data_IF_557262607997
#
_entry.id   IF_557262607997
#
_cell.length_a   1.000
_cell.length_b   1.000
_cell.length_c   1.000
_cell.angle_alpha   90.00
_cell.angle_beta   90.00
_cell.angle_gamma   90.00
#
_symmetry.space_group_name_H-M   'P 1'
#
loop_
_entity.id
_entity.type
_entity.pdbx_description
1 polymer ?
#
# COMPACT_ATOMS: atom_id res chain seq x y z
N UNK A 1 -55.87 -5.07 -4.31
CA UNK A 1 -55.81 -3.60 -3.34
C UNK A 1 -55.78 -4.06 -1.69
N UNK A 2 -54.30 -3.30 -1.03
CA UNK A 2 -53.75 -2.12 -1.20
C UNK A 2 -52.07 -2.46 -0.88
N UNK A 3 -51.64 -1.81 -1.27
CA UNK A 3 -50.14 -1.38 -1.22
C UNK A 3 -49.55 -0.82 0.86
N UNK A 4 -48.50 -1.23 1.03
CA UNK A 4 -47.69 -0.13 1.06
C UNK A 4 -46.16 -0.86 0.89
N UNK A 5 -45.52 -0.02 0.48
CA UNK A 5 -43.98 -0.17 -0.09
C UNK A 5 -42.86 -0.16 0.65
N UNK A 6 -41.71 -0.42 0.96
CA UNK A 6 -40.30 0.18 1.66
C UNK A 6 -39.49 -0.72 1.51
N UNK A 7 -38.30 -0.78 0.97
CA UNK A 7 -36.92 -1.40 0.66
C UNK A 7 -35.77 -1.37 1.44
N UNK A 8 -35.12 -2.29 2.33
CA UNK A 8 -34.77 -2.23 2.62
C UNK A 8 -33.53 -3.33 2.88
N UNK A 9 -32.21 -3.82 2.35
CA UNK A 9 -31.25 -5.04 2.53
C UNK A 9 -30.23 -4.88 3.80
N UNK A 10 -30.83 -6.34 4.57
CA UNK A 10 -29.92 -6.33 6.21
C UNK A 10 -28.80 -6.74 5.45
N UNK A 11 -26.91 -6.45 5.66
CA UNK A 11 -26.00 -7.72 6.28
C UNK A 11 -25.65 -7.36 7.39
N UNK A 12 -26.00 -7.52 8.36
CA UNK A 12 -25.15 -8.10 9.53
C UNK A 12 -23.62 -7.50 9.79
N UNK A 13 -23.05 -6.79 10.40
CA UNK A 13 -22.52 -6.15 11.97
C UNK A 13 -21.39 -7.44 12.75
N UNK A 14 -20.39 -6.82 12.58
CA UNK A 14 -19.20 -7.64 13.75
C UNK A 14 -18.64 -5.73 14.13
N UNK A 15 -19.61 -5.85 15.56
CA UNK A 15 -19.34 -4.18 16.44
C UNK A 15 -17.68 -4.62 17.13
N UNK A 16 -17.18 -3.80 16.31
CA UNK A 16 -15.76 -2.99 16.98
C UNK A 16 -15.79 -2.34 18.09
N UNK A 17 -15.60 -2.99 19.59
CA UNK A 17 -15.41 -2.70 20.96
C UNK A 17 -14.27 -2.01 21.02
N UNK A 18 -13.80 -0.50 20.29
CA UNK A 18 -12.15 0.32 20.91
C UNK A 18 -12.65 1.21 20.36
N UNK A 19 -14.07 2.28 21.29
CA UNK A 19 -14.63 3.39 21.58
C UNK A 19 -14.50 3.94 23.16
N UNK A 20 -14.20 2.85 24.13
CA UNK A 20 -14.67 2.79 25.84
C UNK A 20 -12.62 3.65 26.01
N UNK A 21 -11.82 3.30 25.31
CA UNK A 21 -9.93 3.34 25.31
C UNK A 21 -9.74 4.71 24.90
N UNK A 22 -11.10 5.66 23.74
CA UNK A 22 -10.40 6.61 23.96
C UNK A 22 -11.11 8.23 25.02
N UNK A 23 -12.56 7.88 25.16
CA UNK A 23 -13.30 8.56 26.42
C UNK A 23 -11.95 8.70 27.65
N UNK A 24 -11.39 7.24 27.86
CA UNK A 24 -10.89 7.60 29.03
C UNK A 24 -9.65 8.34 29.67
N UNK A 25 -8.83 8.87 28.00
CA UNK A 25 -7.79 9.78 28.42
C UNK A 25 -7.75 11.15 28.10
N UNK A 26 -9.52 11.18 27.18
CA UNK A 26 -9.63 13.21 27.53
C UNK A 26 -10.57 13.53 29.29
N UNK A 27 -10.70 12.75 29.90
CA UNK A 27 -10.77 13.01 31.13
C UNK A 27 -10.14 13.75 32.50
N UNK A 28 -8.44 13.86 31.96
CA UNK A 28 -7.20 13.85 32.99
C UNK A 28 -7.08 15.38 32.79
N UNK A 29 -7.14 15.80 31.72
CA UNK A 29 -6.58 17.38 31.48
C UNK A 29 -8.14 18.28 31.64
N UNK A 30 -9.26 18.04 31.83
CA UNK A 30 -10.52 18.49 32.83
C UNK A 30 -10.45 19.28 34.07
N UNK A 31 -9.35 19.54 35.04
CA UNK A 31 -9.73 19.32 36.12
C UNK A 31 -9.20 21.09 36.68
N UNK A 32 -9.03 21.86 36.17
CA UNK A 32 -8.27 23.17 36.54
C UNK A 32 -8.29 24.38 36.26
N UNK A 33 -9.35 24.56 35.37
CA UNK A 33 -10.19 25.91 34.97
C UNK A 33 -11.50 26.38 35.37
N UNK A 34 -11.47 27.25 36.20
CA UNK A 34 -12.79 27.78 36.78
C UNK A 34 -13.57 28.27 35.31
N UNK A 35 -14.58 28.01 35.39
CA UNK A 35 -15.40 28.44 34.74
C UNK A 35 -16.36 29.74 34.82
N UNK A 36 -15.84 30.44 33.70
CA UNK A 36 -16.89 31.77 33.38
C UNK A 36 -17.38 31.85 32.44
N UNK A 37 -18.62 31.95 32.79
CA UNK A 37 -19.86 31.44 31.31
C UNK A 37 -20.12 32.39 30.17
N UNK A 38 -19.39 33.65 30.08
CA UNK A 38 -19.69 34.42 28.75
C UNK A 38 -18.58 34.28 27.60
N UNK A 39 -17.66 33.08 27.56
CA UNK A 39 -17.06 33.21 26.64
C UNK A 39 -17.00 31.81 25.94
N UNK A 40 -17.87 31.19 25.53
CA UNK A 40 -18.40 29.76 25.23
C UNK A 40 -18.72 29.63 24.10
N UNK A 41 -18.79 30.46 23.04
CA UNK A 41 -19.19 30.67 21.79
C UNK A 41 -18.62 30.59 20.17
N UNK A 42 -17.47 31.50 20.97
CA UNK A 42 -16.66 31.45 19.81
C UNK A 42 -15.29 30.01 19.76
N UNK A 43 -15.60 29.08 20.46
CA UNK A 43 -14.74 27.86 20.46
C UNK A 43 -15.31 26.89 19.88
N UNK A 44 -17.24 27.32 19.77
CA UNK A 44 -17.65 25.85 18.87
C UNK A 44 -17.63 26.35 17.37
N UNK A 45 -17.38 27.39 16.80
CA UNK A 45 -16.97 28.04 15.31
C UNK A 45 -15.37 27.10 14.69
N UNK A 46 -14.64 27.10 15.40
CA UNK A 46 -13.34 26.70 15.65
C UNK A 46 -13.19 25.17 15.61
N UNK A 47 -13.86 24.48 16.29
CA UNK A 47 -14.21 23.08 15.51
C UNK A 47 -14.56 22.24 15.05
N UNK A 48 -15.19 23.02 13.59
CA UNK A 48 -16.09 22.68 12.71
C UNK A 48 -15.46 23.10 11.50
N UNK A 49 -14.06 23.79 11.64
CA UNK A 49 -13.27 23.78 10.64
C UNK A 49 -12.07 22.89 11.08
N UNK A 50 -11.83 22.30 11.90
CA UNK A 50 -10.58 21.43 12.28
C UNK A 50 -10.59 20.53 10.84
N UNK A 51 -9.55 20.34 10.16
CA UNK A 51 -9.54 19.16 9.26
C UNK A 51 -9.30 18.37 10.19
N UNK A 52 -10.57 16.99 9.74
CA UNK A 52 -9.64 15.98 10.60
C UNK A 52 -8.49 15.28 9.94
N UNK A 53 -7.71 15.28 10.89
CA UNK A 53 -6.29 14.54 10.79
C UNK A 53 -6.36 12.97 10.36
N UNK A 54 -6.99 12.88 9.51
CA UNK A 54 -6.92 12.22 8.31
C UNK A 54 -5.62 11.79 8.10
N UNK A 55 -5.37 10.86 8.74
CA UNK A 55 -3.76 9.79 7.81
C UNK A 55 -4.38 9.44 6.97
N UNK A 56 -3.58 10.34 5.72
CA UNK A 56 -3.87 9.54 4.43
C UNK A 56 -2.58 9.44 3.99
N UNK A 57 -2.77 8.10 3.55
CA UNK A 57 -2.02 7.25 2.84
C UNK A 57 -1.37 7.56 2.00
N UNK A 58 -0.09 7.30 1.36
CA UNK A 58 1.10 7.83 -0.05
C UNK A 58 -0.30 8.58 -1.46
N UNK A 59 -0.32 9.30 -1.20
CA UNK A 59 -1.37 10.41 -2.48
C UNK A 59 -0.44 10.51 -3.82
N UNK A 60 -1.08 9.07 -4.38
CA UNK A 60 -0.33 8.64 -5.82
C UNK A 60 -0.64 10.43 -6.71
N UNK A 61 0.09 11.15 -7.14
CA UNK A 61 0.02 11.68 -8.26
C UNK A 61 0.15 10.95 -10.00
N UNK A 62 -0.61 11.61 -11.01
CA UNK A 62 -0.45 11.39 -12.33
C UNK A 62 1.25 11.39 -12.59
N UNK A 63 1.36 10.67 -13.50
CA UNK A 63 0.83 9.78 -14.06
C UNK A 63 0.89 8.32 -12.79
N UNK A 64 1.44 8.15 -11.77
CA UNK A 64 1.77 7.13 -10.78
C UNK A 64 0.31 6.11 -10.31
N UNK A 65 -0.72 7.18 -10.02
CA UNK A 65 -2.17 6.77 -9.72
C UNK A 65 -3.14 6.00 -10.72
N UNK A 66 -2.55 5.98 -12.46
CA UNK A 66 -3.44 5.38 -13.04
C UNK A 66 -3.30 4.16 -13.35
N UNK A 67 -4.33 3.38 -13.66
CA UNK A 67 -4.00 1.58 -13.34
C UNK A 67 -2.91 1.47 -15.03
N UNK A 68 -2.50 0.60 -14.80
CA UNK A 68 -1.44 -0.19 -16.00
C UNK A 68 -2.64 0.14 -17.26
N UNK A 69 -2.23 0.01 -18.37
CA UNK A 69 -2.38 -0.09 -19.67
C UNK A 69 -1.95 -0.18 -20.75
N UNK A 70 -1.61 -1.72 -21.14
CA UNK A 70 -0.99 -2.91 -21.99
C UNK A 70 -1.17 -1.64 -24.15
N UNK A 71 -1.98 -0.94 -23.97
CA UNK A 71 -2.05 -0.26 -25.33
C UNK A 71 -2.94 -0.72 -26.43
N UNK A 72 -2.28 -0.73 -27.14
CA UNK A 72 -3.39 -0.99 -28.45
C UNK A 72 -3.16 -2.23 -28.92
N UNK A 73 -3.59 -3.25 -28.89
CA UNK A 73 -3.46 -4.72 -29.68
C UNK A 73 -3.38 -4.27 -30.70
N UNK A 74 -3.56 -4.05 -31.61
CA UNK A 74 -3.08 -4.03 -33.65
C UNK A 74 -1.45 -3.48 -32.95
N UNK A 75 -0.42 -3.03 -32.17
CA UNK A 75 0.31 -2.43 -32.49
C UNK A 75 1.65 -3.50 -31.91
N UNK A 76 1.27 -4.97 -31.86
CA UNK A 76 2.48 -5.79 -31.18
C UNK A 76 3.34 -6.08 -31.81
N UNK A 77 3.68 -5.47 -33.13
CA UNK A 77 5.01 -5.98 -33.66
C UNK A 77 6.13 -5.60 -32.84
N UNK A 78 6.12 -3.47 -32.32
CA UNK A 78 7.14 -3.30 -31.35
C UNK A 78 6.81 -3.65 -29.73
N UNK A 79 6.12 -4.99 -29.45
CA UNK A 79 5.92 -4.97 -28.15
C UNK A 79 6.85 -4.99 -26.93
N UNK A 80 7.09 -4.93 -25.94
CA UNK A 80 8.71 -4.34 -24.72
C UNK A 80 8.07 -4.68 -23.76
N UNK A 81 8.23 -4.97 -22.96
CA UNK A 81 8.73 -5.21 -21.56
C UNK A 81 8.53 -3.56 -20.92
N UNK A 82 7.97 -3.02 -20.66
CA UNK A 82 7.64 -1.89 -19.58
C UNK A 82 7.42 -1.97 -17.84
N UNK A 83 7.51 -1.10 -17.30
CA UNK A 83 7.28 -1.12 -15.80
C UNK A 83 6.10 0.09 -15.87
N UNK A 84 5.17 -0.17 -14.82
CA UNK A 84 4.36 0.61 -14.04
C UNK A 84 4.41 0.60 -12.23
N UNK A 85 4.04 1.82 -11.79
CA UNK A 85 3.50 1.59 -10.50
C UNK A 85 2.51 1.16 -10.14
N UNK A 86 2.21 0.18 -9.44
CA UNK A 86 1.14 -0.59 -9.45
C UNK A 86 1.02 0.23 -7.71
N UNK A 87 -0.51 0.74 -7.58
CA UNK A 87 -0.99 1.25 -6.28
C UNK A 87 -1.27 0.40 -4.95
N UNK A 88 -1.66 -1.04 -5.21
CA UNK A 88 -1.79 -1.25 -4.29
C UNK A 88 -0.72 -1.88 -3.52
N UNK A 89 0.51 -2.56 -3.82
CA UNK A 89 1.34 -2.97 -3.34
C UNK A 89 2.63 -1.49 -3.15
N UNK A 90 2.30 -0.44 -3.78
CA UNK A 90 3.65 0.45 -4.24
C UNK A 90 4.59 -0.37 -4.79
N UNK A 91 4.77 -1.01 -5.57
CA UNK A 91 5.65 -1.40 -6.41
C UNK A 91 5.67 -1.47 -7.84
N UNK A 92 7.05 -1.24 -8.32
CA UNK A 92 7.17 -0.80 -9.67
C UNK A 92 7.57 -1.97 -10.26
N UNK A 93 5.93 -2.82 -11.24
CA UNK A 93 6.18 -4.08 -11.94
C UNK A 93 5.72 -4.46 -13.08
N UNK A 94 6.29 -5.14 -13.80
CA UNK A 94 6.70 -4.98 -15.49
C UNK A 94 5.30 -5.31 -16.06
N UNK A 95 4.76 -5.45 -17.23
CA UNK A 95 3.87 -5.58 -18.09
C UNK A 95 4.26 -5.80 -19.30
N UNK A 96 3.58 -6.69 -20.56
CA UNK A 96 4.08 -6.38 -21.72
C UNK A 96 2.95 -5.23 -22.45
N UNK A 97 3.71 -4.19 -22.97
CA UNK A 97 3.40 -2.97 -23.08
C UNK A 97 3.13 -3.22 -24.85
N UNK A 98 1.91 -3.47 -25.61
CA UNK A 98 2.03 -3.27 -27.26
C UNK A 98 2.95 -2.48 -27.97
N UNK A 99 3.09 -1.67 -27.32
CA UNK A 99 4.12 -0.60 -28.11
C UNK A 99 3.36 0.88 -28.60
N UNK A 100 2.24 0.95 -28.87
CA UNK A 100 1.35 1.84 -29.06
C UNK A 100 0.10 2.19 -28.03
N UNK A 101 -0.34 3.04 -27.94
CA UNK A 101 -0.99 3.51 -26.81
C UNK A 101 -0.88 3.67 -25.69
N UNK A 102 -2.00 3.47 -24.80
CA UNK A 102 -1.47 2.98 -23.27
C UNK A 102 -1.66 4.52 -22.42
N UNK A 103 -1.06 4.57 -21.29
CA UNK A 103 -0.70 5.87 -20.55
C UNK A 103 0.59 5.95 -20.56
N UNK A 104 0.81 7.25 -19.61
CA UNK A 104 2.17 7.82 -19.27
C UNK A 104 2.93 7.03 -17.60
N UNK A 105 1.81 5.86 -16.91
CA UNK A 105 2.28 4.76 -16.09
C UNK A 105 3.14 3.61 -16.67
N UNK A 106 3.74 4.09 -17.37
CA UNK A 106 4.92 3.38 -18.18
C UNK A 106 6.38 3.73 -18.34
N UNK A 107 6.99 3.23 -18.18
CA UNK A 107 8.58 3.40 -17.67
C UNK A 107 9.09 2.18 -18.40
N UNK A 108 10.88 2.25 -18.69
CA UNK A 108 11.37 1.72 -19.14
C UNK A 108 11.91 0.73 -18.23
N UNK A 109 11.86 1.17 -17.27
CA UNK A 109 13.06 0.13 -15.97
C UNK A 109 12.25 0.18 -14.57
N UNK A 110 12.35 -0.62 -14.15
CA UNK A 110 11.77 -0.78 -12.05
C UNK A 110 12.34 0.63 -12.01
N UNK A 111 13.45 0.90 -12.23
CA UNK A 111 14.73 2.33 -11.20
C UNK A 111 13.52 3.90 -11.71
N UNK A 112 13.69 3.74 -13.06
CA UNK A 112 13.10 4.81 -13.70
C UNK A 112 11.48 4.94 -12.71
N UNK A 113 10.62 4.20 -12.55
CA UNK A 113 9.35 4.01 -12.36
C UNK A 113 9.10 4.60 -10.72
N UNK A 114 10.12 3.70 -9.79
CA UNK A 114 10.67 3.96 -8.58
C UNK A 114 11.16 5.72 -8.71
N UNK A 115 12.07 6.02 -8.99
CA UNK A 115 12.29 7.25 -8.97
C UNK A 115 11.15 8.22 -9.80
N UNK A 116 10.22 7.97 -10.25
CA UNK A 116 9.35 8.98 -10.72
C UNK A 116 8.26 8.72 -9.72
N UNK A 117 7.85 7.93 -9.41
CA UNK A 117 6.59 7.67 -8.49
C UNK A 117 6.41 7.48 -7.03
N UNK A 118 7.94 7.39 -6.64
CA UNK A 118 7.95 6.99 -4.93
C UNK A 118 9.17 7.72 -4.54
N UNK A 119 8.52 9.13 -3.39
CA UNK A 119 9.76 9.76 -2.98
C UNK A 119 11.03 8.95 -2.10
N UNK A 120 12.44 9.16 -2.09
CA UNK A 120 13.52 9.13 -1.72
C UNK A 120 13.63 8.06 -0.37
N UNK A 121 12.49 8.95 0.48
CA UNK A 121 12.28 8.24 2.10
C UNK A 121 11.37 7.80 2.16
N UNK A 122 10.65 6.73 0.77
CA UNK A 122 9.15 6.12 0.74
C UNK A 122 9.85 4.74 2.01
N UNK A 123 8.72 5.01 3.11
CA UNK A 123 8.86 3.64 4.09
C UNK A 123 7.78 3.63 4.00
N UNK A 124 7.24 1.80 3.66
CA UNK A 124 5.81 1.80 4.27
C UNK A 124 6.22 0.32 4.22
N UNK A 125 5.44 -0.10 5.04
CA UNK A 125 5.36 -1.56 5.32
C UNK A 125 5.36 -2.68 4.02
N UNK A 126 6.22 -3.38 3.70
CA UNK A 126 6.04 -4.47 2.37
C UNK A 126 4.98 -4.47 2.21
N UNK A 127 4.29 -4.45 0.85
CA UNK A 127 3.21 -4.17 0.10
C UNK A 127 2.16 -3.42 0.60
N UNK A 128 2.70 -2.22 1.30
CA UNK A 128 2.06 -1.23 1.48
C UNK A 128 0.60 -1.66 2.83
N UNK A 129 1.32 -2.34 3.37
CA UNK A 129 0.75 -2.79 4.47
C UNK A 129 0.46 -1.48 5.97
N UNK A 130 -0.71 -1.05 5.88
CA UNK A 130 -0.61 -0.28 7.19
C UNK A 130 0.36 -0.59 8.55
N UNK A 131 0.89 0.38 8.72
CA UNK A 131 1.62 0.40 9.99
C UNK A 131 1.26 0.22 11.26
N UNK A 132 1.72 -0.52 11.87
CA UNK A 132 1.09 -1.14 13.28
C UNK A 132 1.26 0.00 14.43
N UNK A 133 0.08 0.76 14.72
CA UNK A 133 0.02 1.96 15.93
C UNK A 133 1.21 1.56 17.39
N UNK A 134 1.58 2.44 18.29
CA UNK A 134 2.10 1.64 19.26
C UNK A 134 1.12 2.49 19.82
N UNK A 135 1.02 2.19 21.20
CA UNK A 135 -0.09 2.35 22.66
C UNK A 135 -0.14 4.34 22.68
N UNK A 136 1.16 4.85 22.09
CA UNK A 136 0.77 6.43 22.37
C UNK A 136 0.14 6.35 20.97
N UNK A 137 0.02 6.10 20.06
CA UNK A 137 -0.43 6.34 18.31
C UNK A 137 0.40 6.27 17.39
N UNK A 138 1.69 6.72 17.57
CA UNK A 138 2.04 6.68 16.75
C UNK A 138 2.93 5.32 16.25
N UNK A 139 3.76 5.51 14.90
CA UNK A 139 3.90 4.19 14.39
C UNK A 139 5.96 4.30 14.19
N UNK A 140 6.29 5.21 14.52
CA UNK A 140 7.94 5.03 14.18
C UNK A 140 8.30 4.22 15.35
N UNK A 141 9.53 3.56 15.34
CA UNK A 141 10.17 2.95 16.17
C UNK A 141 11.64 3.36 15.91
N UNK A 142 12.63 2.69 16.99
CA UNK A 142 13.85 2.99 16.88
C UNK A 142 14.38 1.67 17.75
N UNK A 143 15.85 1.87 17.60
CA UNK A 143 16.55 0.40 18.61
C UNK A 143 16.69 0.14 19.60
N UNK A 144 15.99 1.95 20.50
CA UNK A 144 16.59 2.27 22.22
C UNK A 144 15.45 2.48 22.90
N UNK A 145 14.71 3.43 22.40
CA UNK A 145 13.55 4.29 23.18
C UNK A 145 12.00 3.50 22.45
N UNK A 146 12.48 3.88 21.51
CA UNK A 146 10.50 3.38 20.75
C UNK A 146 10.72 2.09 19.77
N UNK A 147 10.39 1.21 20.72
CA UNK A 147 9.79 0.06 20.78
C UNK A 147 8.25 -0.34 19.98
N UNK A 148 8.53 -1.41 18.94
CA UNK A 148 7.29 -2.03 18.43
C UNK A 148 6.49 -2.57 19.33
N UNK A 149 4.70 -2.84 19.07
CA UNK A 149 4.08 -3.42 20.18
C UNK A 149 4.09 -4.81 19.80
N UNK A 150 4.09 -6.06 20.69
CA UNK A 150 3.88 -7.49 20.28
C UNK A 150 3.30 -7.75 18.68
N UNK A 151 4.16 -8.76 18.53
CA UNK A 151 3.36 -9.16 17.02
C UNK A 151 4.04 -8.23 15.94
N UNK A 152 4.53 -7.07 15.94
CA UNK A 152 5.13 -6.02 15.14
C UNK A 152 6.59 -6.44 15.06
N UNK A 153 7.48 -6.11 14.11
CA UNK A 153 9.05 -5.67 13.31
C UNK A 153 9.51 -4.07 13.31
N UNK A 154 10.18 -3.71 13.65
CA UNK A 154 10.99 -2.21 13.26
C UNK A 154 11.36 -2.21 11.76
N UNK A 155 10.75 -1.98 10.85
CA UNK A 155 10.90 -1.82 9.28
C UNK A 155 12.07 -0.74 9.37
N UNK A 156 13.32 -0.82 8.99
CA UNK A 156 13.93 0.38 9.28
C UNK A 156 14.01 1.20 7.96
N UNK A 157 14.01 2.19 7.45
CA UNK A 157 13.98 3.33 6.38
C UNK A 157 15.35 3.91 6.24
N UNK A 158 15.60 4.91 6.10
CA UNK A 158 17.12 5.66 5.64
C UNK A 158 17.30 6.63 6.91
N UNK A 159 15.79 6.92 7.27
CA UNK A 159 16.13 8.18 8.96
C UNK A 159 15.19 7.18 10.02
N UNK A 160 14.15 6.73 10.02
CA UNK A 160 13.38 6.48 10.56
C UNK A 160 12.70 4.81 10.46
N UNK A 161 12.43 4.52 11.50
CA UNK A 161 11.91 3.17 11.16
C UNK A 161 10.50 3.29 11.78
N UNK A 162 9.54 2.53 10.99
CA UNK A 162 8.34 2.27 11.01
C UNK A 162 7.86 0.70 11.78
N UNK A 163 7.04 0.30 12.65
CA UNK A 163 6.51 -1.08 13.42
C UNK A 163 5.15 -1.40 11.69
N UNK A 164 5.65 -2.90 11.42
CA UNK A 164 4.94 -3.56 10.50
C UNK A 164 4.59 -4.85 10.81
N UNK A 165 3.33 -5.32 11.12
CA UNK A 165 3.09 -6.75 11.48
C UNK A 165 3.58 -7.83 10.67
N UNK A 166 3.59 -8.73 12.40
CA UNK A 166 4.65 -9.57 11.47
C UNK A 166 4.33 -10.42 10.41
N UNK A 167 2.78 -11.06 10.74
CA UNK A 167 1.82 -11.85 10.16
C UNK A 167 1.59 -11.14 8.47
N UNK A 168 1.96 -9.72 8.43
CA UNK A 168 1.75 -9.46 7.01
C UNK A 168 3.11 -9.41 6.86
N UNK A 169 4.26 -9.02 7.26
CA UNK A 169 5.65 -9.10 7.14
C UNK A 169 5.30 -10.77 6.62
N UNK A 170 5.78 -11.85 7.39
CA UNK A 170 5.89 -13.10 6.28
C UNK A 170 4.70 -13.49 5.77
N UNK A 171 3.65 -13.17 5.66
CA UNK A 171 2.85 -13.33 4.27
C UNK A 171 3.76 -12.61 3.05
N UNK A 172 4.28 -11.89 3.26
CA UNK A 172 5.01 -10.98 1.90
C UNK A 172 5.89 -11.70 1.65
N UNK A 173 6.79 -12.30 2.62
CA UNK A 173 7.91 -12.68 2.25
C UNK A 173 7.69 -14.06 1.64
N UNK A 174 6.98 -14.80 2.54
CA UNK A 174 6.37 -15.98 1.94
C UNK A 174 6.39 -16.02 -0.02
N UNK A 175 5.50 -14.45 -0.59
CA UNK A 175 5.30 -14.45 -1.52
C UNK A 175 6.27 -13.96 -2.60
N UNK A 176 6.96 -13.28 -1.80
CA UNK A 176 8.31 -12.92 -3.06
C UNK A 176 9.48 -13.61 -3.03
N UNK A 177 9.57 -14.49 -2.54
CA UNK A 177 10.93 -15.75 -2.64
C UNK A 177 9.89 -17.06 -2.77
N UNK A 178 9.27 -17.18 -4.21
CA UNK A 178 8.33 -17.80 -4.11
C UNK A 178 9.12 -19.50 -4.59
N UNK A 179 8.66 -20.11 -4.87
CA UNK A 179 9.38 -21.45 -5.41
C UNK A 179 8.73 -22.61 -6.43
N UNK A 180 10.08 -22.40 -7.31
CA UNK A 180 9.98 -22.87 -9.11
C UNK A 180 10.13 -24.74 -8.50
N UNK A 181 10.27 -25.21 -7.64
CA UNK A 181 11.20 -26.70 -7.49
C UNK A 181 12.09 -27.19 -8.20
N UNK A 182 12.11 -28.14 -8.91
CA UNK A 182 13.40 -28.00 -9.54
C UNK A 182 13.68 -27.10 -11.12
N UNK A 183 13.15 -25.90 -11.37
CA UNK A 183 13.09 -24.69 -12.18
C UNK A 183 13.82 -23.99 -11.64
N UNK A 184 14.65 -22.78 -12.32
CA UNK A 184 14.92 -21.68 -11.75
C UNK A 184 14.01 -20.60 -11.80
N UNK A 185 13.60 -19.06 -10.75
CA UNK A 185 13.50 -18.41 -11.14
C UNK A 185 14.06 -17.49 -11.92
N UNK A 186 13.48 -16.83 -12.35
CA UNK A 186 13.23 -16.04 -13.36
C UNK A 186 14.12 -14.29 -12.52
N UNK A 187 15.12 -14.12 -13.07
CA UNK A 187 15.46 -12.68 -12.83
C UNK A 187 15.32 -11.54 -13.44
N UNK A 188 15.32 -10.52 -12.98
CA UNK A 188 15.12 -8.77 -13.30
C UNK A 188 16.24 -8.78 -13.95
N UNK A 189 16.72 -8.42 -15.49
CA UNK A 189 17.95 -8.13 -16.15
C UNK A 189 18.00 -6.48 -16.46
N UNK A 190 16.76 -5.78 -16.36
CA UNK A 190 16.80 -4.85 -15.81
C UNK A 190 17.61 -3.57 -14.80
N UNK A 191 17.94 -4.80 -13.78
CA UNK A 191 18.15 -4.03 -12.57
C UNK A 191 19.53 -4.78 -12.28
N UNK A 192 20.24 -4.14 -11.95
CA UNK A 192 21.95 -4.33 -11.65
C UNK A 192 22.09 -5.54 -10.36
N UNK A 193 21.00 -5.80 -9.57
CA UNK A 193 20.92 -6.39 -8.37
C UNK A 193 20.56 -7.50 -8.55
N UNK A 194 20.05 -8.20 -9.60
CA UNK A 194 19.82 -9.56 -10.54
C UNK A 194 18.44 -10.10 -9.14
N UNK A 195 17.59 -8.84 -9.23
CA UNK A 195 16.72 -9.61 -8.42
C UNK A 195 15.39 -10.17 -9.11
N UNK A 196 14.34 -10.90 -8.68
CA UNK A 196 13.61 -12.01 -8.89
C UNK A 196 12.62 -10.84 -9.34
N UNK A 197 12.32 -11.33 -11.09
CA UNK A 197 11.15 -10.90 -11.64
C UNK A 197 9.77 -10.92 -11.23
N UNK A 198 9.49 -10.43 -10.51
CA UNK A 198 7.83 -10.27 -9.73
C UNK A 198 6.50 -9.37 -10.55
N UNK A 199 5.62 -9.93 -11.22
CA UNK A 199 4.41 -8.79 -12.02
C UNK A 199 3.56 -9.04 -11.30
N UNK A 200 2.41 -7.88 -11.53
CA UNK A 200 1.30 -8.05 -11.00
C UNK A 200 0.33 -9.46 -10.90
N UNK A 201 0.47 -9.71 -12.27
CA UNK A 201 -0.60 -11.11 -13.24
C UNK A 201 -0.15 -11.35 -13.74
N UNK A 202 -0.44 -12.78 -14.11
CA UNK A 202 -0.07 -13.09 -15.34
C UNK A 202 -0.42 -12.75 -16.59
N UNK A 203 -1.93 -12.26 -16.35
CA UNK A 203 -2.28 -11.49 -17.54
C UNK A 203 -1.69 -10.33 -18.06
N UNK A 204 -0.76 -10.16 -17.22
CA UNK A 204 0.26 -8.99 -17.69
C UNK A 204 1.44 -9.14 -18.82
N UNK A 205 1.49 -10.69 -19.17
CA UNK A 205 2.32 -11.23 -19.92
C UNK A 205 3.40 -10.92 -19.74
N UNK A 206 4.29 -10.83 -18.68
CA UNK A 206 5.53 -9.99 -18.64
C UNK A 206 6.86 -11.33 -18.34
N UNK A 207 6.67 -12.30 -18.07
CA UNK A 207 7.38 -13.42 -18.64
C UNK A 207 8.38 -13.34 -19.50
N UNK A 208 9.54 -13.92 -20.19
CA UNK A 208 10.40 -14.04 -20.83
C UNK A 208 9.93 -15.55 -21.64
N UNK A 209 10.19 -15.38 -23.10
CA UNK A 209 9.40 -16.48 -23.81
C UNK A 209 10.43 -17.98 -23.34
N UNK A 210 9.02 -18.56 -23.25
CA UNK A 210 9.81 -20.10 -22.69
C UNK A 210 9.72 -20.07 -21.18
N UNK A 211 9.09 -19.00 -20.51
CA UNK A 211 9.19 -19.00 -19.13
C UNK A 211 7.84 -19.58 -18.15
N UNK A 212 7.81 -19.93 -17.34
CA UNK A 212 5.85 -20.31 -17.13
C UNK A 212 5.82 -19.36 -15.76
N UNK A 213 4.31 -18.43 -16.19
CA UNK A 213 3.90 -17.72 -15.24
C UNK A 213 3.23 -18.83 -14.01
N UNK A 214 3.41 -18.31 -12.74
CA UNK A 214 2.67 -18.82 -11.80
C UNK A 214 2.13 -17.45 -10.88
N UNK A 215 0.83 -17.83 -10.43
CA UNK A 215 0.34 -16.99 -9.56
C UNK A 215 0.64 -16.81 -8.30
N UNK A 216 0.99 -16.04 -7.68
CA UNK A 216 0.72 -16.07 -6.17
C UNK A 216 0.47 -15.27 -5.54
N UNK A 217 0.11 -14.67 -4.07
CA UNK A 217 -0.93 -14.39 -3.36
C UNK A 217 -1.02 -12.58 -3.68
N UNK A 218 0.26 -12.33 -3.95
CA UNK A 218 0.47 -10.85 -4.27
C UNK A 218 1.02 -10.25 -5.39
N UNK A 219 2.14 -10.86 -5.84
CA UNK A 219 2.64 -11.13 -7.24
C UNK A 219 2.75 -12.49 -8.42
N UNK A 220 2.70 -12.23 -9.23
CA UNK A 220 3.04 -13.42 -10.35
C UNK A 220 4.33 -13.56 -10.05
N UNK A 221 5.01 -14.67 -10.51
CA UNK A 221 6.46 -15.08 -10.77
C UNK A 221 6.37 -16.09 -11.92
N UNK A 222 7.78 -16.09 -12.47
CA UNK A 222 8.02 -16.85 -13.80
C UNK A 222 9.11 -17.87 -13.10
N UNK A 223 8.98 -18.80 -13.69
CA UNK A 223 10.24 -19.94 -13.35
C UNK A 223 10.81 -20.44 -14.97
N UNK A 224 12.17 -21.26 -14.97
CA UNK A 224 12.17 -21.42 -16.50
C UNK A 224 13.73 -22.63 -16.01
#
# INVERSE_FOLDING_TARGET
>A
MLIPSGSSNSKTAWTVTRLDAVFAKANLMAHNFKANKSLNFMWFLLFLFAPSLQYRGLELRPPCNLTVDVGNERCDKNATIRYHLDAETLNCLPFKYTGCGGNANNFRTSSECRFKCLPMDYLKCPANFPPTPRPDGTVDCDEVIKKCPEGSSCQRGFVVGICCDNKNLEKYHANVKPDCGHKKMVKDKTNEFNMILLGKSCDHHFCPDGAECHRGAYFAYCCQ
#
